data_IF_706439981849
#
_entry.id   IF_706439981849
#
_cell.length_a   1.000
_cell.length_b   1.000
_cell.length_c   1.000
_cell.angle_alpha   90.00
_cell.angle_beta   90.00
_cell.angle_gamma   90.00
#
_symmetry.space_group_name_H-M   'P 1'
#
loop_
_entity.id
_entity.type
_entity.pdbx_description
1 polymer ?
#
# COMPACT_ATOMS: atom_id res chain seq x y z
N UNK A 1 -42.00 -13.61 -42.06
CA UNK A 1 -40.98 -13.20 -43.12
C UNK A 1 -41.31 -11.73 -43.42
N UNK A 2 -39.99 -11.15 -43.43
CA UNK A 2 -39.93 -10.27 -43.72
C UNK A 2 -40.26 -8.59 -42.39
N UNK A 3 -39.31 -8.62 -41.86
CA UNK A 3 -38.20 -7.44 -42.47
C UNK A 3 -39.14 -6.20 -42.39
N UNK A 4 -38.95 -4.87 -41.90
CA UNK A 4 -39.16 -3.49 -42.64
C UNK A 4 -38.05 -2.73 -41.60
N UNK A 5 -36.73 -2.73 -42.05
CA UNK A 5 -35.62 -1.53 -41.11
C UNK A 5 -36.37 -0.30 -41.09
N UNK A 6 -36.31 0.38 -40.10
CA UNK A 6 -36.22 1.56 -40.58
C UNK A 6 -35.25 2.97 -40.26
N UNK A 7 -34.87 3.06 -41.00
CA UNK A 7 -33.67 3.93 -40.95
C UNK A 7 -33.51 5.16 -40.11
N UNK A 8 -33.96 5.60 -39.32
CA UNK A 8 -33.15 7.42 -38.94
C UNK A 8 -32.01 7.57 -38.51
N UNK A 9 -31.56 8.75 -39.48
CA UNK A 9 -30.46 9.57 -40.25
C UNK A 9 -30.64 10.42 -38.67
N UNK A 10 -29.62 10.74 -38.33
CA UNK A 10 -29.08 11.74 -37.29
C UNK A 10 -28.07 12.27 -37.43
N UNK A 11 -27.95 13.52 -38.71
CA UNK A 11 -26.66 14.52 -38.58
C UNK A 11 -27.20 15.37 -37.77
N UNK A 12 -25.79 15.68 -37.27
CA UNK A 12 -25.62 17.25 -36.65
C UNK A 12 -26.31 17.52 -35.13
N UNK A 13 -25.55 17.77 -34.27
CA UNK A 13 -25.15 18.97 -33.23
C UNK A 13 -23.72 18.88 -32.33
N UNK A 14 -23.14 20.15 -33.18
CA UNK A 14 -21.80 20.76 -33.14
C UNK A 14 -21.11 20.57 -31.79
N UNK A 15 -20.04 21.22 -32.27
CA UNK A 15 -19.22 22.08 -31.49
C UNK A 15 -18.76 22.32 -30.21
N UNK A 16 -18.18 21.62 -29.28
CA UNK A 16 -17.38 22.41 -28.37
C UNK A 16 -16.10 22.33 -27.93
N UNK A 17 -14.99 22.63 -28.89
CA UNK A 17 -13.49 22.94 -28.67
C UNK A 17 -13.05 23.24 -27.25
N UNK A 18 -12.96 21.89 -26.20
CA UNK A 18 -12.43 22.63 -25.02
C UNK A 18 -11.04 22.25 -25.14
N UNK A 19 -9.78 23.32 -25.30
CA UNK A 19 -8.42 23.14 -25.10
C UNK A 19 -8.07 22.31 -24.35
N UNK A 20 -8.10 21.56 -24.10
CA UNK A 20 -6.28 20.15 -23.10
C UNK A 20 -5.15 21.08 -23.07
N UNK A 21 -4.47 21.67 -22.00
CA UNK A 21 -3.62 22.56 -22.08
C UNK A 21 -2.52 20.75 -20.82
N UNK A 22 -1.54 20.74 -21.45
CA UNK A 22 -0.67 20.11 -20.86
C UNK A 22 0.49 20.14 -20.08
N UNK A 23 -0.04 20.25 -18.36
CA UNK A 23 0.75 20.70 -17.40
C UNK A 23 1.82 20.89 -17.41
N UNK A 24 2.35 22.04 -17.45
CA UNK A 24 4.05 21.99 -16.98
C UNK A 24 4.49 21.73 -15.41
N UNK A 25 5.96 20.83 -15.28
CA UNK A 25 5.71 20.65 -13.74
C UNK A 25 6.91 22.08 -13.44
N UNK A 26 6.76 22.69 -12.42
CA UNK A 26 7.48 23.43 -12.11
C UNK A 26 8.82 22.80 -11.25
N UNK A 27 9.98 23.12 -11.65
CA UNK A 27 11.13 22.70 -11.12
C UNK A 27 11.25 23.31 -9.69
N UNK A 28 11.07 22.75 -8.75
CA UNK A 28 11.75 23.75 -7.23
C UNK A 28 14.00 23.20 -7.07
N UNK A 29 14.23 24.59 -7.01
CA UNK A 29 15.33 24.54 -6.72
C UNK A 29 15.56 24.04 -5.25
N UNK A 30 16.59 22.93 -4.74
CA UNK A 30 17.06 23.09 -3.28
C UNK A 30 17.92 23.84 -2.98
N UNK A 31 17.52 24.75 -1.96
CA UNK A 31 18.10 26.12 -1.25
C UNK A 31 18.59 25.92 0.32
N UNK A 32 19.96 25.58 0.45
CA UNK A 32 20.76 26.46 1.40
C UNK A 32 20.66 25.96 2.89
N UNK A 33 21.70 24.58 3.15
CA UNK A 33 21.62 24.31 4.87
C UNK A 33 22.16 25.78 5.01
N UNK A 34 22.24 25.86 6.50
CA UNK A 34 22.57 26.67 7.51
C UNK A 34 23.02 26.29 8.47
N UNK A 35 24.25 26.72 8.71
CA UNK A 35 25.35 26.41 9.73
C UNK A 35 25.07 26.99 10.84
N UNK A 36 25.61 26.46 12.19
CA UNK A 36 25.47 26.82 13.33
C UNK A 36 26.80 27.02 14.15
N UNK A 37 27.18 28.48 14.97
CA UNK A 37 28.35 28.33 15.05
C UNK A 37 28.51 28.05 16.50
N UNK A 38 29.24 28.01 17.67
CA UNK A 38 29.65 27.77 18.90
C UNK A 38 29.46 29.17 19.50
N UNK A 39 29.06 29.07 20.85
CA UNK A 39 29.69 30.45 21.74
C UNK A 39 29.91 29.64 23.50
N UNK A 40 31.01 29.56 23.95
CA UNK A 40 31.31 30.16 25.21
C UNK A 40 31.11 29.71 26.51
N UNK A 41 31.59 29.11 27.54
CA UNK A 41 32.06 29.15 28.59
C UNK A 41 31.90 30.14 29.61
N UNK A 42 32.13 29.36 30.99
CA UNK A 42 32.51 29.92 32.39
C UNK A 42 32.00 28.60 33.33
N UNK A 43 33.08 28.24 33.88
CA UNK A 43 34.24 29.06 34.70
C UNK A 43 35.18 28.08 35.90
N UNK A 44 36.07 28.57 36.51
CA UNK A 44 37.37 28.32 37.11
C UNK A 44 37.11 28.24 38.34
N UNK A 45 37.56 26.87 39.10
CA UNK A 45 38.64 26.79 40.31
C UNK A 45 38.80 25.74 41.26
N UNK A 46 40.32 25.79 41.47
CA UNK A 46 40.90 24.48 42.32
C UNK A 46 40.79 25.14 43.29
N UNK A 47 41.54 24.31 44.38
CA UNK A 47 43.03 23.19 44.57
C UNK A 47 43.23 21.99 45.53
N UNK A 48 43.69 21.19 45.31
CA UNK A 48 44.58 20.88 46.39
C UNK A 48 45.27 19.25 45.76
N UNK A 49 47.01 19.06 46.00
CA UNK A 49 48.25 18.34 47.00
C UNK A 49 48.35 17.23 45.66
N UNK A 50 50.02 17.17 45.85
CA UNK A 50 50.42 15.94 45.43
C UNK A 50 50.49 14.92 45.48
N UNK A 51 50.71 13.62 44.89
CA UNK A 51 51.66 12.62 44.91
C UNK A 51 52.26 11.84 43.62
N UNK A 52 53.09 11.48 43.90
CA UNK A 52 54.13 11.07 42.43
C UNK A 52 53.68 9.59 42.28
N UNK A 53 53.88 9.07 41.21
CA UNK A 53 54.71 7.76 40.35
C UNK A 53 54.48 7.73 39.10
N UNK A 54 55.54 7.45 38.36
CA UNK A 54 55.69 7.23 37.21
C UNK A 54 54.42 5.85 36.55
N UNK A 55 54.20 4.95 36.02
CA UNK A 55 55.35 4.83 34.58
C UNK A 55 54.53 5.17 33.05
N UNK A 56 55.99 5.33 32.34
CA UNK A 56 55.95 5.46 30.71
C UNK A 56 54.74 4.49 29.70
N UNK A 57 53.76 5.13 29.28
CA UNK A 57 53.46 4.60 27.80
C UNK A 57 53.65 5.70 26.86
N UNK A 58 54.24 4.76 26.14
CA UNK A 58 54.29 5.52 24.59
C UNK A 58 52.97 4.93 24.14
N UNK A 59 52.35 6.08 23.99
CA UNK A 59 50.88 5.39 23.39
C UNK A 59 51.48 6.05 22.08
N UNK A 60 51.56 4.80 21.45
CA UNK A 60 51.34 5.00 19.52
C UNK A 60 50.08 5.53 19.39
N UNK A 61 50.10 7.12 18.97
CA UNK A 61 49.38 7.37 18.00
C UNK A 61 49.39 6.80 16.89
N UNK A 62 48.30 5.68 16.43
CA UNK A 62 47.87 5.14 15.17
C UNK A 62 46.98 5.69 14.63
N UNK A 63 47.18 6.58 13.99
CA UNK A 63 46.22 7.42 13.33
C UNK A 63 45.92 6.54 12.19
N UNK A 64 44.56 6.22 12.12
CA UNK A 64 43.49 5.44 11.42
C UNK A 64 43.32 6.27 9.74
N UNK A 65 43.73 6.55 9.64
CA UNK A 65 43.90 7.02 7.71
C UNK A 65 42.84 6.45 7.18
N UNK A 66 41.89 6.26 7.43
CA UNK A 66 40.36 5.99 6.35
C UNK A 66 40.76 6.50 5.32
N UNK A 67 41.62 5.59 4.14
CA UNK A 67 41.85 5.71 2.52
C UNK A 67 40.58 5.76 2.05
N UNK A 68 39.82 6.94 1.82
CA UNK A 68 38.86 6.68 1.02
C UNK A 68 38.91 6.08 -0.24
N UNK A 69 38.89 4.42 -0.34
CA UNK A 69 39.17 3.74 -1.63
C UNK A 69 37.84 4.50 -2.57
N UNK A 70 39.17 5.03 -3.70
CA UNK A 70 38.07 5.62 -4.88
C UNK A 70 37.43 4.25 -5.34
N UNK A 71 36.04 4.40 -5.75
CA UNK A 71 35.13 3.38 -6.22
C UNK A 71 35.94 3.36 -7.87
N UNK A 72 35.66 1.86 -8.15
CA UNK A 72 36.40 1.57 -9.50
C UNK A 72 35.24 1.42 -9.98
N UNK A 73 35.60 2.85 -11.29
CA UNK A 73 34.24 2.75 -12.25
C UNK A 73 34.41 1.26 -12.99
N UNK A 74 33.08 1.01 -13.13
CA UNK A 74 32.89 -0.68 -13.93
C UNK A 74 32.25 -0.10 -15.04
N UNK A 75 32.37 0.42 -16.12
CA UNK A 75 31.59 1.11 -17.27
C UNK A 75 30.40 -0.06 -17.69
N UNK A 76 30.83 -1.30 -18.09
CA UNK A 76 30.81 -2.37 -18.84
C UNK A 76 28.98 -2.89 -17.98
N UNK A 77 29.43 -3.06 -16.76
CA UNK A 77 28.51 -3.31 -15.08
C UNK A 77 27.42 -1.97 -15.37
N UNK A 78 27.65 -0.95 -15.30
CA UNK A 78 27.02 0.03 -15.55
C UNK A 78 25.81 -0.49 -17.08
N UNK A 79 26.50 -0.23 -17.79
CA UNK A 79 26.09 -0.68 -19.37
C UNK A 79 24.92 -1.58 -19.24
N UNK A 80 25.43 -2.55 -18.63
CA UNK A 80 25.10 -3.92 -18.88
C UNK A 80 23.42 -3.38 -17.68
N UNK A 81 23.19 -3.05 -16.64
CA UNK A 81 22.49 -2.95 -15.69
C UNK A 81 21.07 -1.48 -16.55
N UNK A 82 21.43 -0.90 -17.43
CA UNK A 82 21.02 0.38 -18.35
C UNK A 82 20.60 -0.65 -19.05
N UNK A 83 21.13 -1.62 -19.73
CA UNK A 83 20.37 -2.76 -21.13
C UNK A 83 19.38 -3.65 -20.27
N UNK A 84 19.57 -3.97 -19.37
CA UNK A 84 18.52 -4.76 -18.45
C UNK A 84 17.27 -4.24 -18.29
N UNK A 85 17.59 -2.53 -17.32
CA UNK A 85 16.47 -2.00 -17.20
C UNK A 85 16.00 -1.93 -18.96
N UNK A 86 16.18 -1.31 -19.75
CA UNK A 86 15.20 -0.87 -20.97
C UNK A 86 14.50 -2.27 -21.20
N UNK A 87 15.41 -3.20 -21.75
CA UNK A 87 15.02 -4.64 -21.83
C UNK A 87 13.57 -5.15 -20.94
N UNK A 88 13.59 -4.93 -19.95
CA UNK A 88 12.66 -5.21 -18.73
C UNK A 88 11.40 -4.11 -18.88
N UNK A 89 11.55 -3.00 -19.24
CA UNK A 89 10.97 -1.88 -19.83
C UNK A 89 10.00 -2.31 -20.84
N UNK A 90 10.26 -3.01 -21.85
CA UNK A 90 10.16 -2.77 -23.11
C UNK A 90 8.90 -4.30 -23.07
N UNK A 91 10.28 -5.38 -22.87
CA UNK A 91 9.40 -6.71 -22.51
C UNK A 91 8.76 -7.16 -21.46
N UNK A 92 8.22 -5.88 -20.78
CA UNK A 92 7.41 -6.16 -19.34
C UNK A 92 5.77 -7.00 -19.72
N UNK A 93 5.88 -7.89 -19.69
CA UNK A 93 4.51 -8.87 -19.76
C UNK A 93 3.53 -8.03 -19.39
N UNK A 94 2.77 -7.83 -19.95
CA UNK A 94 0.97 -7.35 -20.33
C UNK A 94 0.09 -8.23 -19.12
N UNK A 95 -0.64 -6.76 -18.16
CA UNK A 95 -1.60 -8.04 -17.16
C UNK A 95 -2.49 -9.40 -17.74
N UNK A 96 -3.17 -8.91 -19.21
CA UNK A 96 -3.57 -10.12 -19.49
C UNK A 96 -2.96 -11.59 -19.74
N UNK A 97 -1.10 -11.18 -20.28
CA UNK A 97 -0.15 -12.38 -20.57
C UNK A 97 -0.08 -13.08 -18.86
N UNK A 98 0.40 -12.02 -17.88
CA UNK A 98 0.77 -12.55 -16.82
C UNK A 98 -0.87 -13.24 -15.70
N UNK A 99 -1.71 -12.74 -16.10
CA UNK A 99 -2.86 -13.14 -15.08
C UNK A 99 -3.81 -14.03 -15.93
N UNK A 100 -3.47 -14.61 -17.33
CA UNK A 100 -3.87 -15.40 -17.88
C UNK A 100 -4.45 -16.44 -17.46
N UNK A 101 -5.27 -17.51 -17.45
CA UNK A 101 -5.75 -18.71 -16.78
C UNK A 101 -6.21 -19.61 -17.59
N UNK A 102 -5.75 -20.55 -17.16
CA UNK A 102 -6.39 -21.84 -18.13
C UNK A 102 -7.42 -22.87 -17.32
N UNK A 103 -8.60 -22.50 -17.32
CA UNK A 103 -9.94 -22.92 -16.91
C UNK A 103 -9.82 -24.61 -16.35
N UNK A 104 -9.27 -25.14 -17.44
CA UNK A 104 -9.21 -26.91 -17.51
C UNK A 104 -7.90 -27.32 -16.37
N UNK A 105 -7.14 -27.28 -16.56
CA UNK A 105 -5.54 -27.10 -15.47
C UNK A 105 -5.12 -26.35 -14.11
N UNK A 106 -5.95 -25.32 -14.32
CA UNK A 106 -5.82 -23.96 -13.32
C UNK A 106 -4.64 -23.31 -13.38
N UNK A 107 -3.94 -23.94 -14.07
CA UNK A 107 -2.81 -23.06 -14.83
C UNK A 107 -2.73 -22.20 -14.93
N UNK A 108 -1.18 -21.07 -14.73
CA UNK A 108 -1.30 -19.71 -15.27
C UNK A 108 -0.22 -20.22 -16.35
N UNK A 109 -0.11 -20.02 -18.08
CA UNK A 109 0.61 -20.32 -18.64
C UNK A 109 1.68 -19.85 -18.75
N UNK A 110 2.14 -18.24 -18.21
CA UNK A 110 2.97 -17.53 -18.58
C UNK A 110 3.96 -18.07 -17.08
N UNK A 111 3.55 -18.19 -16.15
CA UNK A 111 4.90 -18.77 -15.30
C UNK A 111 4.48 -19.90 -14.67
N UNK A 112 3.79 -20.30 -15.81
CA UNK A 112 3.62 -22.33 -15.65
C UNK A 112 3.13 -22.80 -14.22
N UNK A 113 2.83 -22.23 -13.46
CA UNK A 113 2.32 -22.64 -11.83
C UNK A 113 1.20 -22.57 -11.61
N UNK A 114 0.27 -23.75 -10.80
CA UNK A 114 -1.10 -24.00 -10.64
C UNK A 114 -1.52 -22.94 -9.75
N UNK A 115 -3.33 -22.83 -9.54
CA UNK A 115 -3.17 -21.78 -8.60
C UNK A 115 -3.82 -23.21 -7.41
N UNK A 116 -3.45 -22.63 -6.20
CA UNK A 116 -3.88 -22.86 -4.97
C UNK A 116 -5.42 -23.65 -5.02
N UNK A 117 -5.82 -24.62 -4.42
CA UNK A 117 -7.03 -25.76 -4.57
C UNK A 117 -7.94 -24.92 -3.81
N UNK A 118 -7.85 -24.34 -2.92
CA UNK A 118 -8.86 -23.51 -2.52
C UNK A 118 -9.62 -22.50 -3.22
N UNK A 119 -8.87 -21.84 -4.60
CA UNK A 119 -8.81 -20.82 -5.12
C UNK A 119 -9.83 -21.37 -6.55
N UNK A 120 -9.69 -22.85 -6.58
CA UNK A 120 -10.35 -23.35 -8.08
C UNK A 120 -11.81 -23.18 -7.92
N UNK A 121 -12.48 -23.34 -6.94
CA UNK A 121 -14.44 -23.47 -6.80
C UNK A 121 -14.36 -21.57 -6.81
N UNK A 122 -13.81 -20.95 -6.78
CA UNK A 122 -13.76 -19.63 -7.09
C UNK A 122 -13.53 -19.41 -8.38
N UNK A 123 -12.97 -19.72 -8.83
CA UNK A 123 -12.17 -19.58 -10.29
C UNK A 123 -13.41 -20.00 -10.90
N UNK A 124 -13.94 -20.93 -11.03
CA UNK A 124 -15.15 -21.49 -11.71
C UNK A 124 -16.83 -21.02 -11.98
N UNK A 125 -17.28 -20.27 -10.77
CA UNK A 125 -18.35 -19.47 -10.30
C UNK A 125 -18.42 -18.31 -9.96
N UNK A 126 -16.94 -17.76 -10.02
CA UNK A 126 -17.32 -16.33 -9.69
C UNK A 126 -16.38 -15.43 -10.41
N UNK A 127 -16.88 -14.28 -11.13
CA UNK A 127 -16.19 -13.33 -11.76
C UNK A 127 -14.54 -12.37 -11.39
N UNK A 128 -14.33 -12.25 -12.40
CA UNK A 128 -13.00 -11.08 -12.35
C UNK A 128 -13.53 -9.58 -11.85
N UNK A 129 -13.22 -8.28 -11.67
CA UNK A 129 -13.47 -7.17 -11.35
C UNK A 129 -14.00 -6.84 -12.98
N UNK A 130 -12.66 -6.80 -13.89
CA UNK A 130 -12.83 -6.70 -14.89
C UNK A 130 -14.00 -6.97 -16.04
N UNK A 131 -14.30 -8.44 -15.93
CA UNK A 131 -15.40 -9.20 -16.54
C UNK A 131 -16.54 -8.58 -15.80
N UNK A 132 -16.89 -8.16 -15.47
CA UNK A 132 -18.17 -7.08 -14.54
C UNK A 132 -17.99 -5.61 -14.98
N UNK A 133 -16.73 -4.80 -14.97
CA UNK A 133 -16.48 -3.62 -15.45
C UNK A 133 -17.19 -3.59 -17.13
N UNK A 134 -16.47 -4.62 -17.50
CA UNK A 134 -16.59 -4.20 -19.45
C UNK A 134 -17.45 -4.35 -19.72
N UNK A 135 -18.60 -5.35 -19.34
CA UNK A 135 -20.06 -5.76 -19.60
C UNK A 135 -21.11 -4.48 -18.98
N UNK A 136 -20.29 -2.88 -18.13
CA UNK A 136 -21.20 -2.13 -18.04
C UNK A 136 -20.47 -0.50 -18.66
N UNK A 137 -21.95 0.24 -18.69
CA UNK A 137 -21.83 1.50 -19.46
C UNK A 137 -20.31 2.00 -18.57
N UNK A 138 -19.40 2.81 -19.52
CA UNK A 138 -18.13 3.48 -18.72
C UNK A 138 -17.40 2.89 -17.71
N UNK A 139 -17.30 1.22 -17.97
CA UNK A 139 -16.85 0.55 -17.04
C UNK A 139 -17.17 0.49 -15.78
N UNK A 140 -18.79 0.91 -15.44
CA UNK A 140 -19.51 0.68 -13.95
C UNK A 140 -18.97 2.17 -12.96
N UNK A 141 -18.34 3.04 -13.78
CA UNK A 141 -17.99 4.06 -12.98
C UNK A 141 -18.79 5.08 -11.81
N UNK A 142 -18.48 4.87 -10.43
CA UNK A 142 -19.44 5.21 -9.84
C UNK A 142 -20.20 4.14 -9.21
N UNK A 143 -20.64 2.93 -9.33
CA UNK A 143 -21.04 1.63 -9.05
C UNK A 143 -19.77 1.31 -7.75
N UNK A 144 -21.18 0.32 -7.33
CA UNK A 144 -20.23 -0.09 -6.16
C UNK A 144 -20.27 -1.73 -6.52
N UNK A 145 -18.92 -1.89 -6.06
CA UNK A 145 -18.27 -4.08 -6.10
C UNK A 145 -18.02 -4.33 -4.55
N UNK A 146 -18.54 -5.70 -4.53
CA UNK A 146 -18.17 -6.46 -3.19
C UNK A 146 -17.68 -7.34 -3.29
N UNK A 147 -16.72 -8.63 -2.64
CA UNK A 147 -16.42 -9.40 -2.63
C UNK A 147 -16.89 -11.05 -1.95
N UNK A 148 -17.14 -11.53 -2.67
CA UNK A 148 -17.67 -12.78 -2.21
C UNK A 148 -16.77 -13.18 -0.50
N UNK A 149 -15.67 -13.22 -0.53
CA UNK A 149 -14.60 -13.14 0.67
C UNK A 149 -15.55 -12.28 1.73
N UNK A 150 -15.76 -11.04 1.26
CA UNK A 150 -16.25 -10.03 2.47
C UNK A 150 -17.84 -10.35 3.16
N UNK A 151 -17.94 -10.80 1.89
CA UNK A 151 -19.94 -10.86 2.24
C UNK A 151 -19.81 -12.84 3.13
N UNK A 152 -18.70 -13.83 3.25
CA UNK A 152 -18.60 -14.51 4.27
C UNK A 152 -18.21 -14.01 5.51
N UNK A 153 -17.12 -13.18 5.57
CA UNK A 153 -16.57 -13.15 6.90
C UNK A 153 -17.03 -11.78 7.55
N UNK A 154 -18.09 -10.99 6.70
CA UNK A 154 -18.12 -9.75 7.63
C UNK A 154 -19.82 -9.51 7.44
N UNK A 155 -20.37 -9.33 8.69
CA UNK A 155 -21.36 -8.90 8.78
C UNK A 155 -21.86 -7.62 8.51
N UNK A 156 -20.53 -6.19 8.25
CA UNK A 156 -20.90 -5.63 7.58
C UNK A 156 -20.60 -5.40 6.56
N UNK A 157 -20.78 -4.11 5.83
CA UNK A 157 -20.86 -3.69 4.35
C UNK A 157 -19.83 -3.19 4.14
N UNK A 158 -19.30 -4.09 3.00
CA UNK A 158 -18.14 -4.08 2.73
C UNK A 158 -17.66 -4.02 1.18
N UNK A 159 -17.96 -2.35 0.79
CA UNK A 159 -17.57 -2.66 -0.91
C UNK A 159 -16.43 -1.15 -1.56
N UNK A 160 -16.20 -1.10 -2.58
CA UNK A 160 -15.29 -0.72 -3.70
C UNK A 160 -16.50 0.38 -4.02
N UNK A 161 -16.30 1.41 -4.31
CA UNK A 161 -16.99 2.64 -4.80
C UNK A 161 -15.82 2.98 -6.10
N UNK A 162 -15.98 2.38 -7.32
CA UNK A 162 -15.11 2.74 -8.40
C UNK A 162 -15.10 4.15 -8.84
N UNK A 163 -14.28 5.11 -9.22
CA UNK A 163 -13.90 6.08 -9.73
C UNK A 163 -13.21 6.29 -10.90
N UNK A 164 -12.07 5.56 -11.25
CA UNK A 164 -11.12 5.28 -12.19
C UNK A 164 -11.51 4.13 -12.52
N UNK A 165 -10.70 3.66 -14.08
CA UNK A 165 -10.28 2.40 -14.40
C UNK A 165 -9.45 2.84 -15.71
N UNK A 166 -8.63 2.03 -16.02
CA UNK A 166 -7.62 1.92 -17.05
C UNK A 166 -7.50 0.28 -17.43
N UNK A 167 -8.19 0.51 -18.33
CA UNK A 167 -8.08 -0.80 -18.99
C UNK A 167 -7.23 -1.16 -19.77
N UNK A 168 -6.68 -2.73 -19.52
CA UNK A 168 -5.66 -2.81 -21.04
C UNK A 168 -6.17 -3.36 -21.67
N UNK A 169 -5.98 -2.86 -23.19
CA UNK A 169 -6.92 -2.81 -24.42
C UNK A 169 -6.12 -4.05 -25.15
N UNK A 170 -4.79 -4.69 -24.80
CA UNK A 170 -3.84 -5.99 -25.36
C UNK A 170 -5.14 -7.11 -25.17
N UNK A 171 -6.04 -7.52 -24.32
CA UNK A 171 -6.92 -8.50 -24.19
C UNK A 171 -8.13 -8.00 -24.88
N UNK A 172 -8.58 -9.43 -25.80
CA UNK A 172 -9.45 -9.13 -26.32
C UNK A 172 -10.94 -8.90 -25.84
N UNK A 173 -10.90 -9.10 -24.54
CA UNK A 173 -12.13 -8.98 -23.87
C UNK A 173 -12.31 -8.30 -22.84
N UNK A 174 -10.99 -7.27 -23.00
CA UNK A 174 -10.44 -5.93 -21.92
C UNK A 174 -10.89 -6.60 -20.72
N UNK A 175 -10.78 -7.92 -20.10
CA UNK A 175 -11.03 -8.70 -19.01
C UNK A 175 -9.67 -8.30 -17.82
N UNK A 176 -8.71 -7.32 -18.35
CA UNK A 176 -7.36 -6.63 -17.32
C UNK A 176 -7.54 -5.61 -17.19
N UNK A 177 -6.37 -5.16 -16.12
CA UNK A 177 -6.26 -3.57 -16.23
C UNK A 177 -5.74 -3.43 -14.68
N UNK A 178 -6.44 -1.89 -14.18
CA UNK A 178 -6.00 -1.24 -12.77
C UNK A 178 -7.12 -0.23 -12.85
N UNK A 179 -7.73 -0.53 -11.75
CA UNK A 179 -9.06 0.36 -11.09
C UNK A 179 -8.98 0.83 -9.68
N UNK A 180 -9.47 2.03 -9.81
CA UNK A 180 -9.28 3.11 -8.32
C UNK A 180 -10.28 3.40 -7.93
N UNK A 181 -10.83 3.51 -6.62
CA UNK A 181 -12.00 3.73 -5.88
C UNK A 181 -11.79 4.22 -4.68
N UNK A 182 -13.38 4.02 -3.62
CA UNK A 182 -12.85 4.82 -2.83
C UNK A 182 -13.55 3.43 -1.61
N UNK A 183 -12.67 2.90 -0.90
CA UNK A 183 -13.05 1.78 -0.11
C UNK A 183 -14.19 2.03 0.79
N UNK A 184 -14.85 1.44 1.55
CA UNK A 184 -15.96 1.31 2.70
C UNK A 184 -15.78 -0.11 3.11
N UNK A 185 -15.06 0.05 4.30
CA UNK A 185 -14.38 -1.04 5.22
C UNK A 185 -15.66 -1.58 6.23
N UNK A 186 -16.22 -2.39 6.70
CA UNK A 186 -16.85 -2.64 7.86
C UNK A 186 -17.82 -0.97 8.15
N UNK A 187 -18.38 -0.24 7.15
CA UNK A 187 -19.14 0.73 7.43
C UNK A 187 -18.48 2.00 7.28
N UNK A 188 -17.11 1.85 7.65
CA UNK A 188 -16.32 2.84 7.50
C UNK A 188 -15.47 2.90 6.01
N UNK A 189 -16.14 4.29 5.52
CA UNK A 189 -15.61 4.62 4.25
C UNK A 189 -14.34 5.62 4.22
N UNK A 190 -13.35 5.22 3.71
CA UNK A 190 -12.50 5.79 3.06
C UNK A 190 -12.47 7.31 2.89
N UNK A 191 -11.08 8.25 3.73
CA UNK A 191 -11.52 9.68 2.44
C UNK A 191 -10.77 9.22 1.53
N UNK A 192 -10.14 8.89 0.75
CA UNK A 192 -9.26 8.83 0.18
C UNK A 192 -9.36 7.52 -1.49
N UNK A 193 -8.67 8.65 -2.84
CA UNK A 193 -8.99 7.31 -3.74
C UNK A 193 -7.91 6.30 -4.17
N UNK A 194 -8.15 5.02 -3.55
CA UNK A 194 -7.00 4.31 -3.62
C UNK A 194 -6.83 3.41 -4.65
N UNK A 195 -5.70 2.44 -5.21
CA UNK A 195 -6.15 1.37 -6.62
C UNK A 195 -6.63 0.18 -5.59
N UNK A 196 -7.36 -0.19 -6.42
CA UNK A 196 -8.36 -1.42 -6.08
C UNK A 196 -6.87 -2.54 -5.64
N UNK A 197 -6.88 -3.27 -5.45
CA UNK A 197 -6.11 -4.40 -4.67
C UNK A 197 -6.98 -6.06 -5.69
N UNK A 198 -5.91 -6.88 -5.56
CA UNK A 198 -6.40 -8.21 -6.16
C UNK A 198 -7.65 -8.20 -7.10
N UNK A 199 -7.06 -7.46 -7.76
CA UNK A 199 -8.52 -7.35 -8.86
C UNK A 199 -8.63 -8.42 -9.98
N UNK A 200 -7.54 -8.76 -10.66
CA UNK A 200 -7.60 -10.65 -10.94
C UNK A 200 -8.25 -11.58 -10.33
N UNK A 201 -8.50 -11.44 -8.80
CA UNK A 201 -9.07 -11.93 -8.32
C UNK A 201 -10.47 -12.95 -8.85
N UNK A 202 -11.15 -14.19 -9.00
CA UNK A 202 -12.45 -14.43 -9.01
C UNK A 202 -13.16 -14.37 -8.14
N UNK A 203 -13.21 -13.51 -7.21
CA UNK A 203 -14.51 -13.01 -6.00
C UNK A 203 -15.17 -11.77 -5.91
N UNK A 204 -14.93 -11.01 -7.38
CA UNK A 204 -15.64 -9.71 -7.52
C UNK A 204 -17.15 -10.25 -7.37
N UNK A 205 -18.30 -9.53 -7.46
CA UNK A 205 -19.64 -9.95 -7.24
C UNK A 205 -20.03 -8.02 -7.41
N UNK A 206 -21.30 -8.01 -8.31
CA UNK A 206 -21.54 -6.01 -8.65
C UNK A 206 -22.82 -6.34 -7.82
N UNK A 207 -23.37 -5.09 -6.83
CA UNK A 207 -24.04 -4.56 -6.16
C UNK A 207 -25.24 -3.96 -7.23
N UNK A 208 -26.18 -4.70 -6.84
CA UNK A 208 -27.49 -3.98 -7.84
C UNK A 208 -27.97 -2.80 -7.08
N UNK A 209 -28.19 -2.00 -8.30
CA UNK A 209 -28.37 -0.39 -7.80
C UNK A 209 -29.35 -0.52 -6.68
N UNK A 210 -30.55 -1.23 -6.48
CA UNK A 210 -32.13 -1.20 -5.21
C UNK A 210 -31.35 -1.91 -4.18
N UNK A 211 -30.19 -2.48 -4.02
CA UNK A 211 -29.49 -2.96 -2.73
C UNK A 211 -28.54 -1.48 -2.56
N UNK A 212 -27.87 -0.60 -3.11
CA UNK A 212 -27.28 0.32 -3.17
C UNK A 212 -27.11 1.03 -1.96
N UNK A 213 -28.72 0.86 -2.08
CA UNK A 213 -28.79 2.12 -0.99
C UNK A 213 -28.91 1.85 0.39
N UNK A 214 -29.32 0.54 0.35
CA UNK A 214 -29.15 0.25 2.04
C UNK A 214 -28.01 -0.41 2.53
N UNK A 215 -27.15 -0.32 1.26
CA UNK A 215 -25.93 -0.41 2.09
C UNK A 215 -25.07 1.00 2.70
N UNK A 216 -25.54 1.69 2.21
CA UNK A 216 -24.66 2.96 2.21
C UNK A 216 -25.59 3.44 3.63
N UNK A 217 -26.37 3.13 3.62
CA UNK A 217 -27.78 3.31 5.51
C UNK A 217 -26.64 2.83 6.29
N UNK A 218 -25.94 1.97 6.42
CA UNK A 218 -25.14 1.09 6.87
C UNK A 218 -24.43 2.32 8.27
N UNK A 219 -24.88 2.51 9.88
CA UNK A 219 -24.36 2.97 10.31
C UNK A 219 -23.17 2.31 11.37
N UNK A 220 -21.58 2.52 11.37
CA UNK A 220 -20.91 2.12 11.55
C UNK A 220 -20.80 1.78 13.36
N UNK A 221 -20.95 0.68 13.73
CA UNK A 221 -20.95 0.39 15.48
C UNK A 221 -19.60 1.09 15.58
N UNK A 222 -19.60 1.94 16.51
CA UNK A 222 -18.78 2.71 17.26
C UNK A 222 -18.22 2.00 18.33
N UNK A 223 -16.22 2.29 17.39
CA UNK A 223 -15.43 1.24 18.04
C UNK A 223 -15.50 0.87 19.57
N UNK A 224 -15.08 0.00 20.05
CA UNK A 224 -15.40 -0.49 21.72
C UNK A 224 -14.41 0.39 22.27
N UNK A 225 -14.53 0.88 23.06
CA UNK A 225 -13.06 1.43 23.87
C UNK A 225 -12.30 0.89 23.81
N UNK A 226 -11.03 1.56 24.40
CA UNK A 226 -9.88 1.14 24.74
C UNK A 226 -9.69 -0.03 25.44
N UNK A 227 -9.07 -1.32 25.06
CA UNK A 227 -8.98 -2.34 25.81
C UNK A 227 -7.31 -2.48 27.16
N UNK A 228 -7.99 -2.22 28.15
CA UNK A 228 -6.90 -2.10 29.32
C UNK A 228 -6.76 -4.03 29.51
N UNK A 229 -5.75 -3.99 29.43
CA UNK A 229 -5.32 -5.60 30.01
C UNK A 229 -4.39 -5.62 30.76
N UNK A 230 -4.18 -6.47 32.14
CA UNK A 230 -3.13 -6.60 33.42
C UNK A 230 -2.20 -7.18 33.14
N UNK A 231 -1.02 -6.77 32.91
CA UNK A 231 0.49 -7.11 32.41
C UNK A 231 0.57 -8.44 33.22
N UNK A 232 1.09 -9.45 32.66
CA UNK A 232 1.41 -10.96 33.22
C UNK A 232 2.33 -10.84 34.32
N UNK A 233 2.08 -11.85 34.92
CA UNK A 233 2.59 -11.74 36.22
C UNK A 233 4.20 -11.06 37.31
N UNK A 234 4.85 -11.87 35.82
CA UNK A 234 5.94 -11.66 36.47
C UNK A 234 6.12 -10.33 35.73
N UNK A 235 6.21 -9.54 34.79
CA UNK A 235 6.15 -7.68 34.79
C UNK A 235 5.67 -7.24 35.81
N UNK A 236 4.20 -7.47 35.55
CA UNK A 236 3.84 -7.07 36.59
C UNK A 236 4.68 -6.86 38.01
N UNK A 237 4.93 -8.00 38.68
CA UNK A 237 5.80 -8.10 39.76
C UNK A 237 6.88 -6.97 39.45
N UNK A 238 7.85 -6.91 38.63
CA UNK A 238 9.15 -6.39 38.47
C UNK A 238 8.76 -4.51 38.61
N UNK A 239 7.43 -4.28 38.00
CA UNK A 239 6.79 -3.06 37.51
C UNK A 239 6.26 -2.35 39.15
N UNK A 240 5.82 -3.16 39.85
CA UNK A 240 5.80 -2.99 41.18
C UNK A 240 7.00 -2.98 41.74
N UNK A 241 7.57 -4.04 41.88
CA UNK A 241 9.14 -3.75 42.28
C UNK A 241 9.99 -2.23 42.53
N UNK A 242 10.41 -2.15 40.72
CA UNK A 242 11.52 -1.04 40.72
C UNK A 242 10.02 0.35 41.11
N UNK A 243 8.84 0.62 41.36
CA UNK A 243 8.21 1.62 41.64
C UNK A 243 8.37 1.78 43.26
N UNK A 244 8.38 0.62 43.87
CA UNK A 244 8.62 0.58 45.16
C UNK A 244 9.98 1.02 45.41
N UNK A 245 11.20 0.43 44.80
CA UNK A 245 12.66 1.40 44.76
C UNK A 245 12.81 2.35 44.63
N UNK A 246 11.92 3.03 43.54
CA UNK A 246 12.05 4.81 43.28
C UNK A 246 10.91 5.51 44.73
N UNK A 247 10.37 5.06 45.60
CA UNK A 247 10.13 5.58 46.75
C UNK A 247 8.41 5.64 46.19
N UNK A 248 8.10 5.31 45.04
CA UNK A 248 6.81 5.79 44.46
C UNK A 248 5.34 4.45 45.06
N UNK A 249 4.68 5.13 45.50
CA UNK A 249 3.38 4.14 46.23
C UNK A 249 2.44 3.69 45.23
N UNK A 250 2.56 2.76 43.77
CA UNK A 250 1.69 2.55 42.82
C UNK A 250 0.11 2.43 43.39
N UNK A 251 -0.61 3.31 43.39
CA UNK A 251 -1.98 3.26 43.64
C UNK A 251 -2.79 2.52 43.27
N UNK A 252 -2.58 2.40 41.93
CA UNK A 252 -3.42 1.19 40.57
C UNK A 252 -2.32 0.46 40.19
N UNK A 253 -2.66 -0.78 39.71
CA UNK A 253 -2.83 -1.65 39.03
C UNK A 253 -2.10 -1.31 37.70
N UNK A 254 -1.10 -1.36 37.34
CA UNK A 254 -0.39 -1.48 36.01
C UNK A 254 -1.14 -2.12 34.88
N UNK A 255 -1.41 -1.06 33.66
CA UNK A 255 -2.35 -1.84 33.02
C UNK A 255 -1.80 -1.37 31.61
N UNK A 256 -1.80 -2.17 31.03
CA UNK A 256 -1.09 -2.42 29.81
C UNK A 256 -2.45 -1.96 28.50
N UNK A 257 -2.32 -0.97 27.86
CA UNK A 257 -3.47 -0.44 26.85
C UNK A 257 -3.05 -0.41 25.51
N UNK A 258 -3.88 -1.43 25.40
CA UNK A 258 -3.95 -2.32 24.17
C UNK A 258 -5.12 -0.71 23.36
N UNK A 259 -4.23 -0.41 22.71
CA UNK A 259 -4.75 0.49 21.28
C UNK A 259 -4.46 -0.45 20.23
N UNK A 260 -5.80 -0.34 19.81
CA UNK A 260 -5.71 -1.58 18.54
C UNK A 260 -5.46 -0.45 17.26
N UNK A 261 -3.37 -1.12 17.41
CA UNK A 261 -2.93 -0.36 16.26
C UNK A 261 -4.05 -0.88 14.76
N UNK A 262 -4.37 -0.10 14.05
CA UNK A 262 -4.93 -0.15 12.84
C UNK A 262 -6.21 -0.99 12.80
N UNK A 263 -6.75 -1.42 11.70
CA UNK A 263 -7.99 -2.39 11.05
C UNK A 263 -6.99 -3.85 10.75
N UNK A 264 -6.84 -4.71 12.08
CA UNK A 264 -6.52 -5.90 11.96
C UNK A 264 -7.80 -6.63 11.40
N UNK A 265 -7.73 -6.52 9.98
CA UNK A 265 -8.60 -7.46 9.00
C UNK A 265 -7.59 -8.29 8.60
N UNK A 266 -7.51 -9.24 8.51
CA UNK A 266 -6.72 -10.28 7.95
C UNK A 266 -6.30 -10.10 6.31
N UNK A 267 -7.33 -9.61 5.83
CA UNK A 267 -7.50 -9.13 4.48
C UNK A 267 -7.16 -7.92 3.85
N UNK A 268 -6.90 -7.08 5.21
CA UNK A 268 -6.51 -5.40 4.71
C UNK A 268 -4.85 -5.43 4.62
N UNK A 269 -4.38 -5.36 3.32
CA UNK A 269 -3.19 -5.28 3.38
C UNK A 269 -2.66 -3.22 2.70
N UNK A 270 -2.37 -2.71 3.58
CA UNK A 270 -1.72 -1.38 3.61
C UNK A 270 0.04 -1.49 2.89
N UNK A 271 0.41 -3.00 3.00
CA UNK A 271 1.66 -3.32 2.73
C UNK A 271 2.31 -3.11 1.25
N UNK A 272 0.86 -2.96 0.67
CA UNK A 272 1.28 -3.48 -1.27
C UNK A 272 1.39 -2.25 -1.26
N UNK A 273 1.34 -1.18 -0.93
CA UNK A 273 1.40 0.41 -1.22
C UNK A 273 2.59 0.78 -1.06
N UNK A 274 3.07 0.64 0.16
CA UNK A 274 4.41 0.58 0.78
C UNK A 274 5.48 -0.08 -0.01
N UNK A 275 5.04 -1.24 -0.53
CA UNK A 275 6.44 -1.93 -1.57
C UNK A 275 6.18 -2.04 -2.40
N UNK A 276 5.27 -1.01 -2.93
CA UNK A 276 5.43 -0.57 -4.68
C UNK A 276 6.10 0.91 -4.37
N UNK A 277 5.81 1.91 -3.68
CA UNK A 277 6.14 3.24 -3.01
C UNK A 277 8.07 2.77 -3.13
N UNK A 278 8.10 1.38 -2.04
CA UNK A 278 9.81 1.24 -2.04
C UNK A 278 10.43 0.81 -3.25
N UNK A 279 9.53 -0.08 -3.73
CA UNK A 279 10.18 -0.54 -4.91
C UNK A 279 9.92 0.79 -6.29
N UNK A 280 9.53 1.65 -6.15
CA UNK A 280 9.51 2.55 -7.25
C UNK A 280 10.49 3.87 -6.94
N UNK A 281 10.92 3.74 -5.64
CA UNK A 281 11.66 5.11 -4.80
C UNK A 281 13.27 4.11 -4.87
N UNK A 282 13.29 3.09 -5.21
CA UNK A 282 14.60 2.11 -5.17
C UNK A 282 14.80 2.27 -7.38
N UNK A 283 14.08 3.00 -7.68
CA UNK A 283 14.13 2.98 -9.27
C UNK A 283 15.20 4.16 -9.62
#
# INVERSE_FOLDING_TARGET
MIQFIRFVSFRQFTRRSGLYEPFRPQHKEPGKQREFPHGLHCGNTPPHIAGSRVPVEVEAKKEHRTMVRKKVVRPIAELARKVREYRALKERPRDSQKYALDLETMTRPYSGKKLPVLAWEDVRRESRLFSLLCGLRLFGVGRLFTRKSWLQEHEEPCYWRITKVKVDYSAENMDHGKAWGILTFRGKEDCEVKEVDKVMYHDWRLVPKHEEEELKGFVAVPEPAARFVTYPPLLRAMILAEARREGRVPRQEPLLDLQRGGPLGKDFHPEQEKEREQRGAAA
#
